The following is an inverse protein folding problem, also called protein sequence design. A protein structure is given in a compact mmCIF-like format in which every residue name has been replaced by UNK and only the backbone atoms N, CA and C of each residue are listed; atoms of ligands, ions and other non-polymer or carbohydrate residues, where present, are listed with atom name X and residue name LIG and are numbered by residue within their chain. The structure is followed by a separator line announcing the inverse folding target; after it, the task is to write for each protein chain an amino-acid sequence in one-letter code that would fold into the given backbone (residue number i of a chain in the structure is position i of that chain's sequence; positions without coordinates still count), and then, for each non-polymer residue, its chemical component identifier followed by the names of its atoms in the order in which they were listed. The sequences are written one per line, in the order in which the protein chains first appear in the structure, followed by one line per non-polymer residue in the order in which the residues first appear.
data_IF_269961043740
#
_entry.id   IF_269961043740
#
_cell.length_a   1.000
_cell.length_b   1.000
_cell.length_c   1.000
_cell.angle_alpha   90.00
_cell.angle_beta   90.00
_cell.angle_gamma   90.00
#
_symmetry.space_group_name_H-M   'P 1'
#
loop_
_entity.id
_entity.type
_entity.pdbx_description
1 polymer ?
#
# COMPACT_ATOMS: atom_id res chain seq x y z
N UNK A 1 0.13 -7.49 -0.34
CA UNK A 1 -0.80 -6.34 -1.21
C UNK A 1 -0.07 -4.99 -0.88
N UNK A 2 -0.41 -4.15 -1.64
CA UNK A 2 -0.22 -2.51 -1.09
C UNK A 2 -0.97 -2.15 -2.03
N UNK A 3 -1.18 -0.87 -1.21
CA UNK A 3 -2.32 0.43 -1.54
C UNK A 3 -1.81 1.65 -1.22
N UNK A 4 -2.72 2.73 -1.83
CA UNK A 4 -2.83 4.05 -2.19
C UNK A 4 -1.66 4.58 -3.47
N UNK A 5 -1.20 3.81 -4.32
CA UNK A 5 -0.63 3.87 -5.27
C UNK A 5 0.74 4.36 -4.62
N UNK A 6 1.65 4.75 -5.46
CA UNK A 6 2.91 6.12 -5.89
C UNK A 6 3.21 6.78 -6.68
N UNK A 7 4.11 7.41 -6.39
CA UNK A 7 4.18 8.56 -7.66
C UNK A 7 4.52 8.53 -9.07
N UNK A 8 5.39 6.79 -8.87
CA UNK A 8 4.65 6.50 -10.65
C UNK A 8 3.93 5.75 -11.12
N UNK A 9 2.72 5.67 -10.31
CA UNK A 9 1.62 4.80 -10.68
C UNK A 9 0.28 5.59 -11.38
N UNK A 10 0.00 5.24 -12.25
CA UNK A 10 -1.35 5.69 -13.22
C UNK A 10 -2.50 5.73 -12.08
N UNK A 11 -3.27 7.08 -12.34
CA UNK A 11 -4.20 7.68 -11.56
C UNK A 11 -5.44 6.55 -11.08
N UNK A 12 -5.48 5.36 -11.85
CA UNK A 12 -6.39 4.40 -11.36
C UNK A 12 -6.44 3.38 -10.22
N UNK A 13 -5.04 3.43 -9.85
CA UNK A 13 -4.23 2.09 -8.98
C UNK A 13 -4.32 3.37 -7.62
N UNK A 14 -4.17 4.57 -7.31
CA UNK A 14 -4.15 5.50 -6.04
C UNK A 14 -6.03 5.26 -5.63
N UNK A 15 -6.63 4.72 -6.52
CA UNK A 15 -8.32 4.17 -5.94
C UNK A 15 -8.02 2.96 -4.58
N UNK A 16 -9.10 3.25 -4.07
CA UNK A 16 -9.09 2.50 -2.59
C UNK A 16 -9.64 1.12 -2.98
N UNK A 17 -10.13 0.59 -3.69
CA UNK A 17 -10.65 -0.77 -4.09
C UNK A 17 -9.27 -1.17 -4.83
N UNK A 18 -8.25 -0.82 -5.41
CA UNK A 18 -7.17 -1.13 -6.02
C UNK A 18 -6.33 -1.66 -5.36
N UNK A 19 -5.99 -3.31 -5.63
CA UNK A 19 -4.75 -3.58 -4.65
C UNK A 19 -3.46 -3.93 -5.24
N UNK A 20 -2.74 -4.05 -5.37
CA UNK A 20 -0.92 -4.10 -5.89
C UNK A 20 -0.69 -5.43 -5.38
N UNK A 21 -0.94 -6.27 -6.08
CA UNK A 21 -0.47 -7.74 -6.28
C UNK A 21 1.60 -7.71 -6.60
N UNK A 22 2.15 -7.24 -5.55
CA UNK A 22 3.51 -7.66 -5.45
C UNK A 22 3.86 -8.89 -4.73
N UNK A 23 5.04 -9.57 -5.43
CA UNK A 23 5.68 -10.52 -4.50
C UNK A 23 5.84 -10.03 -3.21
N UNK A 24 6.30 -10.95 -2.33
CA UNK A 24 6.49 -10.44 -1.06
C UNK A 24 7.63 -10.24 -1.00
N UNK A 25 8.75 -10.86 -1.48
CA UNK A 25 10.10 -10.83 -1.63
C UNK A 25 10.63 -9.38 -2.46
N UNK A 26 9.91 -8.78 -2.94
CA UNK A 26 9.97 -7.46 -4.04
C UNK A 26 9.89 -6.71 -3.27
N UNK A 27 11.46 -5.56 -3.27
CA UNK A 27 12.25 -4.61 -2.50
C UNK A 27 11.95 -2.85 -3.43
N UNK A 28 10.55 -2.93 -4.11
CA UNK A 28 10.95 -2.13 -5.14
C UNK A 28 11.08 -0.43 -4.32
N UNK A 29 11.35 0.30 -4.87
CA UNK A 29 11.59 1.60 -4.15
C UNK A 29 10.15 2.38 -4.08
N UNK A 30 9.27 2.11 -4.99
CA UNK A 30 8.20 3.04 -4.72
C UNK A 30 6.69 1.82 -3.46
N UNK A 31 7.60 1.21 -2.89
CA UNK A 31 6.59 0.80 -1.83
C UNK A 31 7.00 1.14 -0.28
N UNK A 32 6.46 1.28 0.45
CA UNK A 32 6.25 1.65 1.99
C UNK A 32 5.17 0.95 2.65
N UNK A 33 5.61 1.72 4.21
CA UNK A 33 4.64 0.95 5.12
C UNK A 33 4.09 2.10 5.76
N UNK A 34 3.03 2.57 6.62
CA UNK A 34 1.97 3.13 7.16
C UNK A 34 1.68 2.18 8.80
N UNK A 35 2.06 2.88 9.58
CA UNK A 35 2.22 2.32 11.02
C UNK A 35 0.30 2.65 11.41
N UNK A 36 -0.22 1.88 11.80
CA UNK A 36 -1.37 2.00 12.84
C UNK A 36 -1.47 1.62 14.01
N UNK A 37 -2.08 2.73 14.91
CA UNK A 37 -1.82 2.94 16.63
C UNK A 37 -3.70 2.08 16.75
N UNK A 38 -3.78 0.92 17.61
CA UNK A 38 -4.76 1.10 18.01
C UNK A 38 -5.61 1.20 19.11
N UNK A 39 -6.83 1.67 19.47
CA UNK A 39 -6.71 2.11 20.55
C UNK A 39 -7.18 0.95 21.60
N UNK A 40 -6.89 1.25 23.39
CA UNK A 40 -7.13 -0.33 23.77
C UNK A 40 -8.49 -0.72 23.86
N UNK A 41 -8.59 -2.03 23.58
CA UNK A 41 -9.77 -2.75 23.71
C UNK A 41 -10.79 -2.65 25.14
N UNK A 42 -11.55 -2.39 25.60
CA UNK A 42 -11.70 -2.27 27.13
C UNK A 42 -12.90 -4.27 26.70
#
# INVERSE_FOLDING_TARGET
MVRGGSWNNNRENARCAYRNSTHPGNRNNNLGFRVLCVSHIE
#
